data_IF_410247225743
#
_entry.id   IF_410247225743
#
_cell.length_a   1.000
_cell.length_b   1.000
_cell.length_c   1.000
_cell.angle_alpha   90.00
_cell.angle_beta   90.00
_cell.angle_gamma   90.00
#
_symmetry.space_group_name_H-M   'P 1'
#
loop_
_entity.id
_entity.type
_entity.pdbx_description
1 polymer ?
#
# COMPACT_ATOMS: atom_id res chain seq x y z
N UNK A 1 -10.59 21.91 6.39
CA UNK A 1 -9.51 20.78 6.38
C UNK A 1 -8.82 22.14 7.69
N UNK A 2 -8.13 21.16 8.69
CA UNK A 2 -6.98 21.63 9.28
C UNK A 2 -5.72 21.88 8.40
N UNK A 3 -5.27 23.76 8.84
CA UNK A 3 -3.93 23.62 8.63
C UNK A 3 -3.15 23.16 9.51
N UNK A 4 -1.97 22.49 9.47
CA UNK A 4 -0.94 22.52 10.36
C UNK A 4 0.17 22.92 9.75
N UNK A 5 1.16 23.44 10.61
CA UNK A 5 2.68 24.58 9.88
C UNK A 5 3.66 23.02 10.71
N UNK A 6 4.15 23.05 10.02
CA UNK A 6 5.55 22.01 10.18
C UNK A 6 6.50 22.43 9.27
N UNK A 7 7.85 22.10 9.66
CA UNK A 7 9.20 22.22 9.20
C UNK A 7 9.46 20.94 8.38
N UNK A 8 9.82 21.55 7.30
CA UNK A 8 10.26 19.95 6.36
C UNK A 8 11.27 20.54 5.75
N UNK A 9 12.31 19.93 5.84
CA UNK A 9 13.37 20.36 5.18
C UNK A 9 13.75 19.75 3.43
N UNK A 10 13.97 21.54 2.41
CA UNK A 10 13.81 21.37 1.78
C UNK A 10 14.49 20.29 0.40
N UNK A 11 15.21 19.68 0.64
CA UNK A 11 16.27 18.53 0.07
C UNK A 11 15.18 17.35 0.35
N UNK A 12 14.59 17.02 1.60
CA UNK A 12 13.55 15.75 1.31
C UNK A 12 12.28 16.68 0.62
N UNK A 13 11.85 17.56 0.66
CA UNK A 13 10.87 18.07 -0.15
C UNK A 13 10.62 17.84 -1.74
N UNK A 14 11.81 18.13 -2.16
CA UNK A 14 12.47 18.10 -3.40
C UNK A 14 12.68 16.65 -3.75
N UNK A 15 13.06 15.80 -3.09
CA UNK A 15 12.88 14.29 -2.81
C UNK A 15 11.24 13.38 -3.17
N UNK A 16 10.90 13.87 -2.57
CA UNK A 16 9.09 13.65 -2.48
C UNK A 16 8.77 14.29 -3.42
N UNK A 17 8.86 15.60 -4.39
CA UNK A 17 8.38 16.03 -5.55
C UNK A 17 8.66 15.34 -6.54
N UNK A 18 10.18 15.17 -6.71
CA UNK A 18 10.43 13.64 -7.63
C UNK A 18 10.05 12.44 -7.75
N UNK A 19 9.59 12.16 -6.51
CA UNK A 19 8.88 10.58 -6.62
C UNK A 19 7.28 11.28 -6.81
N UNK A 20 6.88 11.90 -6.77
CA UNK A 20 4.91 11.84 -6.58
C UNK A 20 4.51 12.81 -7.69
N UNK A 21 5.37 13.70 -8.99
CA UNK A 21 5.25 14.27 -9.98
C UNK A 21 4.58 15.59 -9.45
N UNK A 22 4.26 16.00 -8.16
CA UNK A 22 3.26 17.05 -8.23
C UNK A 22 3.65 18.38 -8.61
N UNK A 23 2.60 19.28 -8.44
CA UNK A 23 3.56 20.74 -8.71
C UNK A 23 3.52 21.95 -7.87
N UNK A 24 3.15 21.36 -6.63
CA UNK A 24 2.67 21.87 -5.12
C UNK A 24 3.28 21.56 -3.89
N UNK A 25 3.75 22.23 -3.07
CA UNK A 25 3.85 21.59 -1.99
C UNK A 25 3.52 20.73 -1.11
N UNK A 26 1.96 21.31 -1.17
CA UNK A 26 1.03 20.55 -0.58
C UNK A 26 0.64 19.65 -1.16
N UNK A 27 0.39 19.58 -2.75
CA UNK A 27 0.06 17.95 -3.26
C UNK A 27 1.05 17.69 -3.37
N UNK A 28 2.35 17.14 -3.41
CA UNK A 28 3.47 16.59 -3.00
C UNK A 28 3.34 16.16 -1.56
N UNK A 29 3.31 16.81 -0.73
CA UNK A 29 3.31 16.14 0.97
C UNK A 29 1.77 15.10 0.66
N UNK A 30 0.53 15.67 0.04
CA UNK A 30 -0.42 15.01 0.19
C UNK A 30 -0.19 13.32 -0.39
N UNK A 31 0.29 13.96 -1.67
CA UNK A 31 0.46 12.45 -2.29
C UNK A 31 1.64 11.40 -1.49
N UNK A 32 2.50 11.92 -1.32
CA UNK A 32 3.67 11.02 -0.24
C UNK A 32 2.64 10.25 0.97
N UNK A 33 1.88 11.47 1.80
CA UNK A 33 1.03 10.85 2.83
C UNK A 33 0.05 9.53 2.40
N UNK A 34 -0.07 9.70 1.08
CA UNK A 34 -1.12 8.47 0.55
C UNK A 34 -0.31 7.44 -0.02
N UNK A 35 0.81 7.69 -0.08
CA UNK A 35 1.50 6.01 -0.66
C UNK A 35 2.23 5.76 0.32
N UNK A 36 2.95 6.51 1.21
CA UNK A 36 3.21 5.79 2.46
C UNK A 36 2.07 4.92 2.90
N UNK A 37 1.33 5.46 3.53
CA UNK A 37 0.04 4.28 3.71
C UNK A 37 -0.18 3.33 3.08
N UNK A 38 -0.39 3.24 1.40
CA UNK A 38 -0.54 2.41 1.24
C UNK A 38 0.39 1.33 0.82
N UNK A 39 1.74 1.79 1.19
CA UNK A 39 3.19 0.86 1.33
C UNK A 39 2.79 0.17 2.84
N UNK A 40 1.99 0.60 3.67
CA UNK A 40 2.56 0.28 4.90
C UNK A 40 1.52 -1.19 5.05
N UNK A 41 0.38 -0.63 4.31
CA UNK A 41 -0.98 -2.05 3.76
C UNK A 41 -0.35 -2.96 3.04
N UNK A 42 0.29 -2.33 1.73
CA UNK A 42 1.24 -3.73 1.23
C UNK A 42 1.73 -4.41 1.98
N UNK A 43 2.75 -4.12 2.77
CA UNK A 43 3.70 -4.79 3.79
C UNK A 43 3.03 -5.49 5.04
N UNK A 44 1.94 -5.15 5.32
CA UNK A 44 1.60 -5.69 6.77
C UNK A 44 0.25 -7.04 5.30
N UNK A 45 -0.05 -6.98 4.43
CA UNK A 45 -0.26 -7.80 3.48
C UNK A 45 0.42 -9.02 3.11
N UNK A 46 1.90 -8.53 2.85
CA UNK A 46 2.77 -9.35 2.55
C UNK A 46 3.64 -10.49 3.41
N UNK A 47 3.47 -9.47 5.01
CA UNK A 47 3.72 -10.22 5.92
C UNK A 47 2.92 -11.43 6.70
N UNK A 48 1.07 -10.61 6.22
CA UNK A 48 0.29 -11.74 6.72
C UNK A 48 0.15 -12.89 5.75
N UNK A 49 0.46 -13.19 4.34
CA UNK A 49 0.88 -14.44 3.39
C UNK A 49 2.03 -14.85 4.00
N UNK A 50 3.06 -14.44 4.51
CA UNK A 50 4.66 -14.86 5.03
C UNK A 50 4.52 -15.37 6.39
N UNK A 51 3.19 -15.20 7.09
CA UNK A 51 3.17 -15.68 8.86
C UNK A 51 1.83 -16.75 8.37
N UNK A 52 1.03 -17.08 7.25
CA UNK A 52 0.09 -17.51 6.90
C UNK A 52 0.05 -18.77 6.36
N UNK A 53 0.27 -20.04 6.84
CA UNK A 53 0.57 -20.97 5.54
C UNK A 53 -0.69 -20.99 4.69
N UNK A 54 -0.37 -20.77 3.40
CA UNK A 54 -1.76 -20.87 2.60
C UNK A 54 -2.82 -22.06 2.84
N UNK A 55 -3.83 -21.56 3.18
CA UNK A 55 -5.13 -22.10 3.51
C UNK A 55 -5.88 -23.80 3.23
N UNK A 56 -4.89 -24.05 1.84
CA UNK A 56 -5.23 -24.80 0.86
C UNK A 56 -3.88 -25.12 0.02
N UNK A 57 -3.43 -26.30 -0.01
CA UNK A 57 -2.78 -26.87 -1.26
C UNK A 57 -3.28 -26.50 -2.50
N UNK A 58 -2.83 -26.57 -4.01
CA UNK A 58 -2.92 -26.90 -5.09
C UNK A 58 -4.30 -27.48 -5.08
N UNK A 59 -4.22 -28.66 -4.97
CA UNK A 59 -4.55 -29.86 -5.14
C UNK A 59 -6.17 -29.62 -4.08
N UNK A 60 -6.11 -28.84 -3.02
CA UNK A 60 -7.48 -28.54 -2.46
C UNK A 60 -8.57 -27.42 -2.83
N UNK A 61 -7.26 -26.56 -3.33
CA UNK A 61 -8.08 -25.69 -3.85
C UNK A 61 -8.35 -25.96 -5.40
N UNK A 62 -8.16 -26.92 -6.20
CA UNK A 62 -8.96 -27.54 -7.72
C UNK A 62 -10.60 -28.38 -7.05
N UNK A 63 -10.27 -29.34 -6.20
CA UNK A 63 -11.29 -30.04 -5.18
C UNK A 63 -12.54 -29.12 -4.97
N UNK A 64 -11.89 -28.03 -4.47
CA UNK A 64 -12.92 -27.05 -3.79
C UNK A 64 -13.49 -26.26 -5.16
N UNK A 65 -13.18 -26.08 -6.03
CA UNK A 65 -13.69 -25.20 -7.06
C UNK A 65 -14.16 -25.93 -7.73
N UNK A 66 -14.37 -27.26 -7.71
CA UNK A 66 -14.71 -28.26 -8.67
C UNK A 66 -16.41 -28.43 -7.81
N UNK A 67 -16.37 -28.50 -6.47
CA UNK A 67 -17.65 -28.98 -5.61
C UNK A 67 -18.36 -27.33 -5.93
N UNK A 68 -17.68 -26.32 -5.78
CA UNK A 68 -18.55 -25.10 -6.39
C UNK A 68 -18.83 -24.71 -7.34
N UNK A 69 -18.62 -25.48 -8.45
CA UNK A 69 -19.14 -25.59 -10.05
C UNK A 69 -20.26 -25.97 -9.92
N UNK A 70 -20.63 -27.59 -9.26
CA UNK A 70 -21.82 -27.83 -10.08
C UNK A 70 -23.31 -28.01 -8.35
N UNK A 71 -23.17 -26.48 -7.92
CA UNK A 71 -24.10 -26.13 -6.75
C UNK A 71 -24.78 -25.10 -7.63
#
# INVERSE_FOLDING_TARGET
>A
MAKTLIDIPDDLMEQARQVTGGATKTETVRTALRLLVRQQQQHDAIAWFADNDVFLTDDELKAEAERSRDQ
#
